data_IF_465827898538
#
_entry.id   IF_465827898538
#
_cell.length_a   1.000
_cell.length_b   1.000
_cell.length_c   1.000
_cell.angle_alpha   90.00
_cell.angle_beta   90.00
_cell.angle_gamma   90.00
#
_symmetry.space_group_name_H-M   'P 1'
#
loop_
_entity.id
_entity.type
_entity.pdbx_description
1 polymer ?
#
# COMPACT_ATOMS: atom_id res chain seq x y z
N UNK A 1 -10.68 -5.72 8.37
CA UNK A 1 -11.78 -4.64 8.59
C UNK A 1 -12.05 -4.33 9.45
N UNK A 2 -10.76 -2.96 9.71
CA UNK A 2 -10.10 -2.48 10.62
C UNK A 2 -10.04 -0.74 10.53
N UNK A 3 -8.98 -0.12 11.19
CA UNK A 3 -8.83 1.54 10.72
C UNK A 3 -8.10 1.66 9.51
N UNK A 4 -7.33 0.30 8.64
CA UNK A 4 -6.35 0.99 7.11
C UNK A 4 -7.35 1.19 6.88
N UNK A 5 -8.54 -0.01 6.22
CA UNK A 5 -9.76 -0.01 5.64
C UNK A 5 -10.78 1.35 6.00
N UNK A 6 -10.77 2.01 6.97
CA UNK A 6 -11.27 3.43 7.14
C UNK A 6 -10.82 4.33 6.31
N UNK A 7 -9.17 3.93 6.54
CA UNK A 7 -8.48 5.14 6.21
C UNK A 7 -8.24 5.59 4.28
N UNK A 8 -7.96 4.14 3.79
CA UNK A 8 -8.45 3.98 2.31
C UNK A 8 -9.46 4.63 2.04
N UNK A 9 -10.51 4.19 2.36
CA UNK A 9 -11.73 4.70 1.94
C UNK A 9 -12.30 5.84 2.38
N UNK A 10 -11.99 6.54 3.72
CA UNK A 10 -12.13 7.90 3.90
C UNK A 10 -11.14 8.60 2.35
N UNK A 11 -10.30 8.50 2.41
CA UNK A 11 -8.92 9.04 0.97
C UNK A 11 -9.96 8.86 -0.21
N UNK A 12 -10.59 8.09 -0.03
CA UNK A 12 -11.30 7.83 -1.82
C UNK A 12 -12.55 8.53 -1.96
N UNK A 13 -13.14 8.46 -0.44
CA UNK A 13 -14.44 9.82 -0.55
C UNK A 13 -13.89 10.79 -0.76
N UNK A 14 -13.05 11.32 -0.27
CA UNK A 14 -12.63 12.93 -0.23
C UNK A 14 -12.32 13.18 -2.07
N UNK A 15 -11.36 12.17 -2.40
CA UNK A 15 -11.00 12.22 -3.86
C UNK A 15 -11.96 12.07 -4.55
N UNK A 16 -13.41 10.92 -4.68
CA UNK A 16 -14.40 11.37 -5.12
C UNK A 16 -15.14 13.03 -5.29
N UNK A 17 -14.91 12.95 -3.71
CA UNK A 17 -16.17 14.73 -3.66
C UNK A 17 -15.64 15.86 -4.55
N UNK A 18 -13.71 15.77 -4.29
CA UNK A 18 -13.63 16.59 -5.55
C UNK A 18 -13.00 16.61 -6.80
N UNK A 19 -14.11 15.22 -7.39
CA UNK A 19 -14.62 15.00 -8.92
C UNK A 19 -13.43 14.25 -9.38
N UNK A 20 -12.59 13.34 -8.83
CA UNK A 20 -11.56 12.31 -9.50
C UNK A 20 -12.03 11.13 -9.70
N UNK A 21 -11.53 10.54 -10.78
CA UNK A 21 -12.15 9.06 -11.22
C UNK A 21 -10.97 8.29 -10.28
N UNK A 22 -11.60 7.26 -9.08
CA UNK A 22 -10.91 6.44 -8.47
C UNK A 22 -11.30 4.99 -8.43
N UNK A 23 -10.27 4.55 -8.56
CA UNK A 23 -10.04 3.14 -8.32
C UNK A 23 -9.71 2.80 -6.92
N UNK A 24 -10.62 1.61 -6.72
CA UNK A 24 -10.00 1.07 -4.62
C UNK A 24 -9.50 -0.61 -5.57
N UNK A 25 -8.63 -0.86 -5.21
CA UNK A 25 -7.99 -2.14 -5.67
C UNK A 25 -7.77 -2.77 -4.20
N UNK A 26 -8.20 -4.06 -4.59
CA UNK A 26 -8.49 -4.95 -3.37
C UNK A 26 -7.63 -6.56 -4.03
N UNK A 27 -7.19 -6.99 -2.78
CA UNK A 27 -6.78 -8.76 -3.34
C UNK A 27 -7.78 -9.65 -2.95
N UNK A 28 -8.73 -10.10 -3.46
CA UNK A 28 -9.89 -11.24 -3.32
C UNK A 28 -11.28 -10.19 -3.02
N UNK A 29 -12.14 -11.13 -3.11
CA UNK A 29 -13.31 -10.79 -3.07
C UNK A 29 -14.02 -9.53 -1.34
N UNK A 30 -14.73 -8.28 -1.83
CA UNK A 30 -14.56 -7.60 -0.52
C UNK A 30 -16.49 -7.20 -0.94
N UNK A 31 -17.53 -7.52 -0.32
CA UNK A 31 -18.77 -7.10 -0.54
C UNK A 31 -18.37 -5.74 -0.26
N UNK A 32 -18.46 -4.46 -0.78
CA UNK A 32 -18.59 -3.28 -1.15
C UNK A 32 -19.90 -2.89 -0.46
N UNK A 33 -21.32 -3.08 -0.51
CA UNK A 33 -22.28 -3.00 0.43
C UNK A 33 -21.89 -2.89 1.81
N UNK A 34 -20.87 -3.88 2.42
CA UNK A 34 -21.05 -4.74 3.89
C UNK A 34 -19.54 -3.51 4.42
N UNK A 35 -18.83 -3.08 3.10
CA UNK A 35 -17.86 -2.25 3.27
C UNK A 35 -18.40 -0.70 4.08
N UNK A 36 -18.82 -0.39 2.24
CA UNK A 36 -19.64 0.72 2.79
C UNK A 36 -20.36 1.17 3.99
N UNK A 37 -20.81 0.34 4.42
CA UNK A 37 -22.03 0.39 5.83
C UNK A 37 -20.92 0.28 6.86
N UNK A 38 -20.36 -0.53 7.06
CA UNK A 38 -19.57 -0.78 8.34
C UNK A 38 -18.41 0.40 8.33
N UNK A 39 -18.03 1.23 7.23
CA UNK A 39 -16.76 2.24 7.62
C UNK A 39 -17.64 3.18 7.83
N UNK A 40 -18.79 3.89 7.36
CA UNK A 40 -19.84 4.62 7.33
C UNK A 40 -18.99 5.63 6.14
N UNK A 41 -19.15 5.24 4.66
CA UNK A 41 -18.38 5.40 3.77
C UNK A 41 -19.47 5.66 2.62
N UNK A 42 -19.75 6.94 2.17
CA UNK A 42 -20.21 7.49 0.46
C UNK A 42 -18.54 7.14 -0.60
N UNK A 43 -18.95 5.75 -1.22
CA UNK A 43 -17.94 5.56 -2.54
C UNK A 43 -18.50 5.22 -3.70
N UNK A 44 -19.88 5.81 -4.21
CA UNK A 44 -20.82 6.05 -4.93
C UNK A 44 -19.80 6.61 -6.03
N UNK A 45 -19.50 5.72 -6.72
CA UNK A 45 -18.71 6.30 -7.84
C UNK A 45 -17.26 5.72 -8.17
N UNK A 46 -16.59 5.12 -7.00
CA UNK A 46 -15.65 4.64 -7.09
C UNK A 46 -15.94 2.98 -7.64
N UNK A 47 -14.51 3.03 -8.24
CA UNK A 47 -14.64 1.08 -9.61
C UNK A 47 -13.96 0.42 -8.75
N UNK A 48 -14.10 -0.76 -7.90
CA UNK A 48 -13.48 -1.51 -7.72
C UNK A 48 -12.73 -2.15 -8.49
N UNK A 49 -11.23 -2.52 -8.11
CA UNK A 49 -10.62 -3.17 -9.13
C UNK A 49 -9.82 -4.36 -8.34
N UNK A 50 -9.82 -5.84 -9.12
CA UNK A 50 -9.35 -6.80 -8.35
C UNK A 50 -7.84 -6.68 -9.36
N UNK A 51 -6.86 -6.74 -7.84
CA UNK A 51 -5.66 -7.38 -8.78
C UNK A 51 -5.39 -8.64 -8.04
N UNK A 52 -4.48 -9.43 -8.91
CA UNK A 52 -4.17 -11.07 -8.54
C UNK A 52 -3.39 -11.02 -7.16
N UNK A 53 -3.09 -12.19 -6.69
CA UNK A 53 -2.37 -12.20 -5.09
C UNK A 53 -0.94 -12.33 -5.87
N UNK A 54 -0.25 -11.82 -6.32
CA UNK A 54 1.09 -11.78 -7.01
C UNK A 54 2.11 -10.90 -6.00
N UNK A 55 3.61 -10.93 -6.37
CA UNK A 55 4.45 -10.33 -5.86
C UNK A 55 4.44 -8.80 -5.98
N UNK A 56 4.66 -7.66 -4.80
CA UNK A 56 4.51 -6.41 -4.75
C UNK A 56 5.43 -5.89 -6.25
N UNK A 57 6.70 -6.94 -6.98
CA UNK A 57 7.31 -6.17 -7.62
C UNK A 57 6.44 -6.62 -9.35
N UNK A 58 5.85 -7.90 -9.25
CA UNK A 58 5.15 -8.36 -10.56
C UNK A 58 3.74 -7.66 -10.44
N UNK A 59 3.27 -6.65 -9.51
CA UNK A 59 1.97 -5.38 -9.62
C UNK A 59 2.52 -4.34 -9.47
N UNK A 60 3.88 -4.11 -9.68
CA UNK A 60 4.57 -2.44 -9.20
C UNK A 60 3.75 -1.79 -10.84
N UNK A 61 4.21 -2.67 -11.99
CA UNK A 61 3.82 -2.10 -13.22
C UNK A 61 2.69 -1.83 -13.48
N UNK A 62 1.82 -2.16 -12.63
CA UNK A 62 0.24 -2.29 -12.59
C UNK A 62 0.07 -0.88 -11.83
N UNK A 63 0.72 -0.25 -11.76
CA UNK A 63 0.35 1.39 -10.91
C UNK A 63 0.92 2.36 -11.60
N UNK A 64 1.43 2.40 -13.04
CA UNK A 64 2.08 3.08 -13.89
C UNK A 64 0.62 3.27 -14.98
N UNK A 65 -0.01 2.78 -14.54
CA UNK A 65 -1.28 3.35 -15.82
C UNK A 65 -2.45 4.37 -14.87
N UNK A 66 -2.07 4.61 -13.60
CA UNK A 66 -2.88 5.79 -12.28
C UNK A 66 -1.50 6.90 -12.97
N UNK A 67 -2.35 7.89 -12.86
CA UNK A 67 -1.79 9.84 -12.55
C UNK A 67 -1.05 10.01 -11.00
N UNK A 68 -1.86 8.95 -9.68
CA UNK A 68 -1.73 9.00 -8.84
C UNK A 68 -1.62 7.70 -7.95
N UNK A 69 -0.45 6.95 -7.83
CA UNK A 69 -1.05 5.64 -7.00
C UNK A 69 -0.78 5.80 -5.08
N UNK A 70 -1.89 5.30 -4.75
CA UNK A 70 -1.98 5.51 -3.15
C UNK A 70 -1.41 3.93 -2.91
N UNK A 71 -0.68 3.49 -2.29
CA UNK A 71 0.01 2.64 -1.26
C UNK A 71 -0.59 2.41 -0.01
N UNK A 72 -1.72 1.90 0.69
CA UNK A 72 -2.00 2.09 1.92
C UNK A 72 -1.50 0.32 2.72
N UNK A 73 -0.90 -0.49 1.44
CA UNK A 73 -1.27 -1.74 1.84
C UNK A 73 0.28 -2.03 3.22
N UNK A 74 -0.34 -2.57 4.53
CA UNK A 74 0.44 -2.62 5.63
C UNK A 74 1.99 -3.87 5.36
N UNK A 75 3.24 -3.00 5.18
CA UNK A 75 4.27 -3.70 5.08
C UNK A 75 4.49 -4.08 3.60
N UNK A 76 3.86 -3.12 2.74
CA UNK A 76 3.97 -2.92 1.34
C UNK A 76 6.22 -3.03 1.10
N UNK A 77 6.57 -4.03 0.39
CA UNK A 77 7.49 -3.61 -0.64
C UNK A 77 7.73 -3.13 -1.81
N UNK A 78 6.26 -2.61 -2.33
CA UNK A 78 6.20 -2.14 -3.55
C UNK A 78 6.34 -1.13 -3.90
N UNK A 79 7.29 -0.23 -4.87
CA UNK A 79 8.20 0.66 -5.59
C UNK A 79 6.79 1.00 -7.00
N UNK A 80 6.33 1.91 -6.23
CA UNK A 80 5.16 2.30 -7.14
C UNK A 80 5.93 3.03 -8.56
N UNK A 81 5.65 2.72 -10.09
CA UNK A 81 5.45 3.39 -10.74
C UNK A 81 5.06 4.51 -12.06
N UNK A 82 3.51 4.57 -10.65
CA UNK A 82 2.85 5.99 -11.30
C UNK A 82 3.69 7.00 -11.08
N UNK A 83 3.52 8.41 -12.03
CA UNK A 83 4.19 9.75 -12.17
C UNK A 83 4.07 10.22 -10.82
N UNK A 84 3.00 10.00 -10.01
CA UNK A 84 3.05 10.46 -8.72
C UNK A 84 2.84 9.07 -7.80
N UNK A 85 3.04 8.95 -6.44
CA UNK A 85 2.76 8.02 -5.64
C UNK A 85 2.71 8.46 -4.45
N UNK A 86 2.06 7.76 -3.21
CA UNK A 86 1.71 8.05 -2.02
C UNK A 86 2.21 6.52 -1.13
N UNK A 87 3.36 6.48 -0.17
CA UNK A 87 3.11 5.80 0.40
C UNK A 87 2.42 5.88 2.11
N UNK A 88 1.16 4.96 2.42
CA UNK A 88 0.35 5.55 3.30
C UNK A 88 1.32 4.59 4.92
N UNK A 89 2.35 5.30 5.54
CA UNK A 89 2.29 4.14 6.71
C UNK A 89 1.64 4.46 8.11
N UNK A 90 0.70 3.33 8.49
CA UNK A 90 0.17 3.19 9.24
C UNK A 90 0.78 2.48 10.64
N UNK A 91 1.01 2.83 11.87
CA UNK A 91 1.93 1.96 12.56
C UNK A 91 3.23 1.86 12.23
N UNK A 92 4.03 2.89 12.31
CA UNK A 92 5.55 2.90 12.08
C UNK A 92 6.50 1.55 12.96
N UNK A 93 6.83 0.47 12.83
CA UNK A 93 7.39 0.15 13.28
C UNK A 93 9.01 0.40 12.74
N UNK A 94 10.11 -0.23 14.07
CA UNK A 94 11.27 -0.19 13.53
C UNK A 94 12.01 -1.16 12.43
N UNK A 95 12.48 -0.81 11.22
CA UNK A 95 13.29 -1.99 10.41
C UNK A 95 13.92 -2.63 11.42
N UNK A 96 13.86 -3.56 12.25
CA UNK A 96 15.19 -4.37 12.76
C UNK A 96 16.58 -4.01 11.44
N UNK A 97 17.02 -3.35 11.45
CA UNK A 97 18.67 -3.49 10.85
C UNK A 97 19.55 -4.79 11.31
N UNK A 98 19.29 -5.98 10.55
CA UNK A 98 20.36 -6.56 11.03
C UNK A 98 21.58 -6.20 10.98
N UNK A 99 22.17 -5.38 11.75
CA UNK A 99 23.59 -5.18 11.68
C UNK A 99 24.11 -6.49 12.03
N UNK A 100 24.92 -6.82 10.07
CA UNK A 100 25.65 -7.64 10.06
C UNK A 100 27.07 -7.44 10.81
N UNK A 101 27.36 -8.07 11.66
CA UNK A 101 28.52 -8.20 12.51
C UNK A 101 29.52 -8.70 11.35
N UNK A 102 30.29 -6.98 11.66
CA UNK A 102 31.37 -7.15 10.81
C UNK A 102 32.55 -7.88 11.68
N UNK A 103 32.75 -9.21 11.64
CA UNK A 103 33.80 -10.25 12.42
C UNK A 103 35.03 -9.14 12.15
N UNK A 104 36.03 -8.58 13.30
CA UNK A 104 36.89 -7.87 12.97
C UNK A 104 38.13 -8.79 12.52
N UNK A 105 38.64 -8.24 11.62
CA UNK A 105 40.46 -8.17 11.33
C UNK A 105 40.78 -7.97 12.53
N UNK A 106 41.47 -8.86 13.25
CA UNK A 106 42.72 -8.75 13.78
C UNK A 106 43.65 -9.63 13.24
N UNK A 107 44.86 -9.31 12.48
CA UNK A 107 45.86 -9.96 12.03
C UNK A 107 46.70 -10.61 12.94
N UNK A 108 46.41 -11.86 13.00
CA UNK A 108 47.94 -13.01 13.59
C UNK A 108 49.06 -12.50 13.08
N UNK A 109 50.08 -11.32 13.74
CA UNK A 109 51.39 -11.73 13.89
C UNK A 109 52.07 -12.52 14.45
N UNK A 110 52.56 -13.59 14.13
CA UNK A 110 53.59 -14.39 14.67
C UNK A 110 54.81 -14.15 14.06
N UNK A 111 55.96 -14.09 14.65
CA UNK A 111 57.21 -14.04 14.69
C UNK A 111 57.91 -15.30 14.61
#
# INVERSE_FOLDING_TARGET
>A
MGGGEKHVGTIAEVLLSEGYEVDLIRVGPVDEVEFCQRMNLKLDGARWVDWPAQSCAELAPRSADYDLFINSTYCSSMVSQAARSIYLVFFPHELVEAHASLASCSGRQES
#
